data_IF_420442207082
#
_entry.id   IF_420442207082
#
_cell.length_a   1.000
_cell.length_b   1.000
_cell.length_c   1.000
_cell.angle_alpha   90.00
_cell.angle_beta   90.00
_cell.angle_gamma   90.00
#
_symmetry.space_group_name_H-M   'P 1'
#
loop_
_entity.id
_entity.type
_entity.pdbx_description
1 polymer ?
#
# COMPACT_ATOMS: atom_id res chain seq x y z
N UNK A 1 6.69 -25.58 19.30
CA UNK A 1 5.78 -25.57 20.61
C UNK A 1 5.15 -24.43 20.23
N UNK A 2 5.80 -23.34 20.95
CA UNK A 2 5.62 -21.63 21.65
C UNK A 2 4.72 -21.31 20.57
N UNK A 3 5.36 -21.01 19.25
CA UNK A 3 3.97 -20.19 18.12
C UNK A 3 2.41 -21.07 18.30
N UNK A 4 2.75 -22.58 18.29
CA UNK A 4 1.32 -23.02 18.37
C UNK A 4 0.53 -22.59 19.59
N UNK A 5 0.86 -22.31 20.94
CA UNK A 5 0.32 -21.52 21.58
C UNK A 5 -0.12 -20.83 21.68
N UNK A 6 0.59 -19.61 20.73
CA UNK A 6 0.54 -18.31 20.76
C UNK A 6 -0.66 -17.56 19.27
N UNK A 7 -0.36 -18.47 18.80
CA UNK A 7 -1.23 -18.72 17.32
C UNK A 7 -1.99 -19.96 17.10
N UNK A 8 -3.00 -20.51 17.77
CA UNK A 8 -3.30 -22.08 17.73
C UNK A 8 -4.05 -21.71 16.14
N UNK A 9 -4.62 -21.06 15.59
CA UNK A 9 -5.56 -20.90 14.74
C UNK A 9 -4.99 -21.26 13.19
N UNK A 10 -3.66 -21.36 13.22
CA UNK A 10 -2.79 -21.32 12.18
C UNK A 10 -2.86 -23.22 11.65
N UNK A 11 -2.78 -23.21 10.38
CA UNK A 11 -2.35 -25.05 10.17
C UNK A 11 -1.19 -24.85 9.54
N UNK A 12 -0.60 -25.61 10.92
CA UNK A 12 0.69 -26.07 10.84
C UNK A 12 1.07 -27.19 10.29
N UNK A 13 0.52 -28.24 10.12
CA UNK A 13 0.17 -29.48 8.99
C UNK A 13 0.14 -29.53 7.56
N UNK A 14 0.04 -28.01 7.01
CA UNK A 14 0.04 -27.83 5.39
C UNK A 14 0.89 -27.81 4.82
N UNK A 15 1.16 -29.07 4.31
CA UNK A 15 2.34 -29.78 2.94
C UNK A 15 2.56 -28.50 2.25
N UNK A 16 1.77 -27.81 1.54
CA UNK A 16 1.97 -26.82 0.99
C UNK A 16 2.36 -25.20 1.24
N UNK A 17 1.98 -24.88 2.70
CA UNK A 17 2.66 -23.82 3.06
C UNK A 17 3.23 -24.40 4.40
N UNK A 18 4.57 -25.12 4.52
CA UNK A 18 4.94 -25.65 5.65
C UNK A 18 4.86 -24.20 6.82
N UNK A 19 5.07 -24.06 7.85
CA UNK A 19 5.20 -23.73 9.07
C UNK A 19 6.67 -24.14 9.74
N UNK A 20 7.70 -23.44 9.53
CA UNK A 20 8.65 -24.70 10.46
C UNK A 20 9.33 -23.77 11.00
N UNK A 21 8.81 -22.34 11.37
CA UNK A 21 9.19 -21.19 12.48
C UNK A 21 8.77 -19.87 12.10
N UNK A 22 8.85 -18.84 13.00
CA UNK A 22 8.86 -17.39 13.11
C UNK A 22 9.51 -16.34 13.75
N UNK A 23 9.63 -15.55 13.26
CA UNK A 23 9.89 -14.16 13.44
C UNK A 23 9.57 -13.19 14.19
N UNK A 24 9.80 -13.08 15.89
CA UNK A 24 8.23 -12.21 16.42
C UNK A 24 9.04 -10.82 16.77
N UNK A 25 8.57 -9.47 16.07
CA UNK A 25 8.74 -8.31 16.45
C UNK A 25 7.93 -7.94 17.60
N UNK A 26 8.39 -7.74 19.17
CA UNK A 26 7.50 -7.95 20.07
C UNK A 26 7.28 -6.16 20.30
N UNK A 27 7.61 -5.40 19.81
CA UNK A 27 7.61 -4.11 19.40
C UNK A 27 6.77 -3.10 18.53
N UNK A 28 6.41 -4.28 17.89
CA UNK A 28 5.35 -3.79 16.61
C UNK A 28 4.16 -3.87 16.80
N UNK A 29 3.17 -3.42 16.03
CA UNK A 29 1.79 -3.05 16.36
C UNK A 29 0.79 -2.72 15.00
N UNK A 30 -0.72 -2.60 15.48
CA UNK A 30 -1.28 -2.18 14.21
C UNK A 30 -1.75 -0.79 14.36
N UNK A 31 -1.47 0.26 13.27
CA UNK A 31 -2.11 1.84 13.27
C UNK A 31 -2.75 1.30 12.18
N UNK A 32 -4.40 2.49 12.63
CA UNK A 32 -5.03 2.75 12.09
C UNK A 32 -4.73 4.02 10.53
N UNK A 33 -4.55 3.17 9.25
CA UNK A 33 -4.05 4.01 8.45
C UNK A 33 -4.87 5.67 7.62
N UNK A 34 -6.08 5.28 7.98
CA UNK A 34 -7.12 6.46 7.83
C UNK A 34 -6.54 7.31 9.22
N UNK A 35 -6.85 7.03 10.42
CA UNK A 35 -6.52 8.07 11.72
C UNK A 35 -4.83 8.75 11.32
N UNK A 36 -4.59 8.05 10.60
CA UNK A 36 -2.66 8.69 10.98
C UNK A 36 -2.92 9.51 9.75
N UNK A 37 -3.21 9.20 8.24
CA UNK A 37 -3.64 10.41 7.50
C UNK A 37 -4.16 11.33 8.04
N UNK A 38 -5.47 11.37 8.41
CA UNK A 38 -6.28 12.88 8.60
C UNK A 38 -5.58 13.57 9.90
N UNK A 39 -4.71 12.33 10.86
CA UNK A 39 -3.95 13.21 11.78
C UNK A 39 -2.79 14.26 11.05
N UNK A 40 -1.79 13.42 10.36
CA UNK A 40 -1.04 14.73 9.47
C UNK A 40 -2.13 15.59 8.71
N UNK A 41 -3.11 15.76 7.88
CA UNK A 41 -3.95 16.22 7.18
C UNK A 41 -4.12 17.70 8.06
N UNK A 42 -5.22 17.19 9.58
CA UNK A 42 -4.97 18.22 10.55
C UNK A 42 -3.93 18.75 10.97
N UNK A 43 -2.49 18.45 11.59
CA UNK A 43 -1.38 19.21 11.57
C UNK A 43 -0.51 19.92 10.32
N UNK A 44 -0.79 19.25 9.50
CA UNK A 44 -0.71 20.35 8.02
C UNK A 44 -1.54 21.53 8.39
N UNK A 45 -2.72 21.47 8.03
CA UNK A 45 -3.39 23.00 7.90
C UNK A 45 -3.33 23.15 9.09
N UNK A 46 -3.32 23.03 10.42
CA UNK A 46 -3.54 24.34 11.90
C UNK A 46 -1.55 24.84 11.33
N UNK A 47 -0.96 24.28 10.29
CA UNK A 47 0.47 25.43 10.26
C UNK A 47 0.32 25.68 9.23
N UNK A 48 -0.94 26.26 8.64
CA UNK A 48 -1.25 27.29 7.47
C UNK A 48 -0.97 26.39 6.19
N UNK A 49 -0.88 25.57 6.01
CA UNK A 49 -0.90 24.53 4.51
C UNK A 49 -1.95 23.98 3.90
N UNK A 50 -2.29 24.72 2.98
CA UNK A 50 -3.80 24.62 2.27
C UNK A 50 -3.51 23.07 1.27
N UNK A 51 -5.19 22.46 1.93
CA UNK A 51 -5.03 20.98 1.33
C UNK A 51 -6.39 21.49 0.50
N UNK A 52 -5.83 21.08 -1.13
CA UNK A 52 -6.80 21.20 -2.18
C UNK A 52 -7.47 19.66 -2.44
N UNK A 53 -8.42 19.57 -2.03
CA UNK A 53 -9.08 18.36 -2.26
C UNK A 53 -9.96 18.26 -4.07
N UNK A 54 -9.57 17.09 -4.51
CA UNK A 54 -10.63 17.13 -5.62
C UNK A 54 -9.71 18.14 -6.86
N UNK A 55 -8.50 18.09 -6.83
CA UNK A 55 -7.55 18.99 -7.81
C UNK A 55 -6.35 18.06 -8.17
N UNK A 56 -7.10 17.38 -9.06
CA UNK A 56 -5.96 16.67 -10.33
C UNK A 56 -4.71 17.61 -11.06
N UNK A 57 -3.62 16.85 -10.90
CA UNK A 57 -2.75 17.39 -11.38
C UNK A 57 -2.84 16.80 -13.08
N UNK A 58 -3.16 17.46 -13.94
CA UNK A 58 -3.14 17.36 -15.25
C UNK A 58 -1.79 17.70 -16.47
N UNK A 59 -1.18 18.43 -15.93
CA UNK A 59 0.41 18.88 -16.41
C UNK A 59 1.19 19.24 -16.16
N UNK A 60 2.27 19.72 -16.19
CA UNK A 60 3.71 20.21 -15.70
C UNK A 60 4.72 21.59 -16.91
N UNK A 61 4.66 22.68 -16.64
CA UNK A 61 4.76 23.70 -17.01
C UNK A 61 6.32 23.77 -16.92
N UNK A 62 7.40 23.76 -17.96
CA UNK A 62 8.31 23.79 -17.48
C UNK A 62 9.18 25.43 -18.61
N UNK A 63 9.94 26.08 -17.53
CA UNK A 63 10.49 27.39 -18.15
C UNK A 63 11.88 27.22 -17.69
N UNK A 64 13.03 27.74 -18.37
CA UNK A 64 14.77 27.55 -18.21
C UNK A 64 14.87 26.71 -17.30
N UNK A 65 14.40 25.04 -17.75
CA UNK A 65 14.98 24.06 -16.85
C UNK A 65 14.37 23.65 -15.45
N UNK A 66 13.45 24.32 -14.86
CA UNK A 66 12.52 24.62 -14.11
C UNK A 66 11.15 24.06 -14.35
N UNK A 67 10.76 24.08 -13.18
CA UNK A 67 8.85 23.59 -13.08
C UNK A 67 8.21 24.79 -13.07
N UNK A 68 7.77 25.57 -13.68
CA UNK A 68 7.38 26.97 -13.74
C UNK A 68 5.77 26.88 -13.06
N UNK A 69 4.86 25.85 -13.48
CA UNK A 69 3.44 25.70 -12.62
C UNK A 69 2.99 24.27 -13.42
N UNK A 70 1.86 24.00 -11.90
CA UNK A 70 1.26 23.10 -12.61
C UNK A 70 -0.17 23.00 -12.72
N UNK A 71 -0.57 22.74 -14.28
CA UNK A 71 -1.79 22.65 -14.64
C UNK A 71 -2.42 21.34 -13.61
N UNK A 72 -4.20 21.70 -13.08
CA UNK A 72 -4.86 21.29 -12.31
C UNK A 72 -6.28 21.32 -12.94
N UNK A 73 -7.07 20.23 -12.41
CA UNK A 73 -8.02 20.48 -12.87
C UNK A 73 -9.19 21.50 -12.43
N UNK A 74 -8.22 22.82 -11.44
CA UNK A 74 -9.24 23.61 -10.96
C UNK A 74 -8.75 25.08 -11.76
N UNK A 75 -7.27 24.88 -11.12
CA UNK A 75 -6.34 26.28 -11.80
C UNK A 75 -5.17 25.51 -12.17
N UNK A 76 -4.18 26.72 -12.40
CA UNK A 76 -3.04 26.60 -12.74
C UNK A 76 -2.21 27.30 -11.66
N UNK A 77 -1.05 26.11 -10.87
CA UNK A 77 -0.72 26.49 -9.79
C UNK A 77 0.66 27.20 -10.10
N UNK A 78 1.41 28.36 -9.58
CA UNK A 78 2.51 28.10 -9.65
C UNK A 78 3.51 27.98 -8.07
N UNK A 79 4.60 27.39 -8.73
CA UNK A 79 5.07 27.11 -6.88
C UNK A 79 6.82 27.53 -7.22
N UNK A 80 7.48 27.66 -6.29
CA UNK A 80 9.02 27.89 -5.71
C UNK A 80 9.36 26.62 -6.17
N UNK A 81 8.63 25.40 -5.62
CA UNK A 81 9.28 24.00 -5.22
C UNK A 81 8.55 23.44 -5.17
N UNK A 82 8.51 22.49 -5.97
CA UNK A 82 7.43 20.91 -6.57
C UNK A 82 8.13 19.92 -5.90
N UNK A 83 7.17 18.77 -4.95
CA UNK A 83 7.58 17.35 -4.44
C UNK A 83 6.11 17.09 -5.00
N UNK A 84 6.97 15.80 -5.86
CA UNK A 84 5.99 14.38 -5.82
C UNK A 84 5.72 13.57 -5.48
N UNK A 85 4.84 13.52 -4.43
CA UNK A 85 4.56 12.45 -3.52
C UNK A 85 3.25 11.99 -4.08
N UNK A 86 2.95 10.92 -4.91
CA UNK A 86 1.78 10.58 -5.21
C UNK A 86 1.61 9.28 -6.06
N UNK A 87 2.32 8.35 -4.29
CA UNK A 87 2.53 6.88 -4.51
C UNK A 87 2.14 6.33 -5.87
N UNK A 88 1.32 5.30 -6.33
CA UNK A 88 1.48 4.72 -7.77
C UNK A 88 0.82 5.87 -8.99
N UNK A 89 0.61 6.59 -8.68
CA UNK A 89 0.70 7.73 -9.85
C UNK A 89 1.89 8.38 -9.99
N UNK A 90 3.06 8.12 -9.59
CA UNK A 90 4.58 8.84 -9.46
C UNK A 90 4.62 8.77 -10.72
N UNK A 91 4.61 7.63 -12.07
CA UNK A 91 5.38 7.45 -13.54
C UNK A 91 4.30 8.15 -14.15
N UNK A 92 2.90 8.33 -13.96
CA UNK A 92 2.18 9.31 -14.80
C UNK A 92 2.33 10.70 -14.97
N UNK A 93 2.50 11.51 -13.41
CA UNK A 93 2.97 12.58 -12.93
C UNK A 93 4.22 12.91 -13.95
N UNK A 94 5.19 12.02 -13.72
CA UNK A 94 6.91 12.10 -14.08
C UNK A 94 6.48 11.83 -15.47
N UNK A 95 5.64 11.68 -16.36
CA UNK A 95 5.23 11.49 -17.66
C UNK A 95 5.37 13.01 -18.70
N UNK A 96 4.72 13.85 -17.49
CA UNK A 96 4.32 15.23 -18.11
C UNK A 96 5.48 16.11 -17.75
N UNK A 97 6.38 15.62 -16.77
CA UNK A 97 7.85 16.79 -16.58
C UNK A 97 8.56 16.44 -18.29
N UNK A 98 7.97 15.44 -18.75
CA UNK A 98 9.17 14.81 -19.81
C UNK A 98 10.52 14.75 -19.97
N UNK A 99 10.37 14.20 -18.89
CA UNK A 99 12.31 13.88 -18.45
C UNK A 99 12.10 12.26 -18.60
N UNK A 100 11.21 12.14 -19.94
CA UNK A 100 11.72 10.59 -20.00
C UNK A 100 10.90 9.03 -18.82
N UNK A 101 11.87 8.58 -19.01
CA UNK A 101 11.04 7.00 -17.79
C UNK A 101 11.34 7.33 -16.92
N UNK A 102 10.49 7.04 -15.86
CA UNK A 102 10.60 6.94 -13.96
C UNK A 102 11.19 5.42 -14.21
N UNK A 103 11.70 4.98 -13.39
CA UNK A 103 12.17 3.05 -13.50
C UNK A 103 11.35 3.22 -12.10
N UNK A 104 9.40 3.19 -12.16
CA UNK A 104 8.84 2.40 -11.05
C UNK A 104 7.56 2.17 -12.16
N UNK A 105 6.97 1.19 -11.76
CA UNK A 105 6.05 0.29 -12.26
C UNK A 105 4.92 0.41 -11.11
N UNK A 106 3.79 0.42 -11.56
CA UNK A 106 2.53 0.86 -11.30
C UNK A 106 1.57 -0.44 -10.78
N UNK A 107 1.65 -1.04 -10.03
CA UNK A 107 0.50 -2.18 -9.54
C UNK A 107 -0.03 -2.42 -8.07
N UNK A 108 -1.19 -3.53 -8.62
CA UNK A 108 -2.19 -3.42 -7.72
C UNK A 108 -2.23 -4.15 -6.40
N UNK A 109 -2.15 -3.84 -5.62
CA UNK A 109 -1.98 -4.93 -3.96
C UNK A 109 -3.73 -4.57 -3.72
N UNK A 110 -4.08 -6.36 -3.19
CA UNK A 110 -5.69 -6.20 -2.80
C UNK A 110 -5.69 -6.27 -1.18
N UNK A 111 -7.02 -5.83 -0.64
CA UNK A 111 -7.07 -5.86 0.84
C UNK A 111 -8.79 -6.90 1.11
N UNK A 112 -8.88 -7.42 1.98
CA UNK A 112 -9.46 -7.89 2.83
C UNK A 112 -10.38 -7.91 3.77
N UNK A 113 -11.68 -7.40 4.30
CA UNK A 113 -11.95 -7.27 5.35
C UNK A 113 -13.43 -8.52 5.83
N UNK A 114 -13.14 -9.13 6.88
CA UNK A 114 -14.69 -10.00 7.24
C UNK A 114 -15.49 -9.88 8.37
N UNK A 115 -16.17 -10.09 8.06
CA UNK A 115 -17.65 -10.18 9.33
C UNK A 115 -16.37 -10.23 10.71
N UNK A 116 -17.10 -9.16 11.70
CA UNK A 116 -16.51 -9.31 12.77
C UNK A 116 -16.68 -10.75 13.84
N UNK A 117 -15.02 -11.26 14.47
CA UNK A 117 -15.11 -12.13 14.60
C UNK A 117 -15.08 -11.90 16.38
N UNK A 118 -14.73 -13.05 17.27
CA UNK A 118 -14.30 -13.27 18.80
C UNK A 118 -12.94 -12.52 18.50
N UNK A 119 -12.27 -12.43 19.10
CA UNK A 119 -10.80 -11.92 19.83
C UNK A 119 -9.84 -13.68 19.68
N UNK A 120 -9.17 -13.90 18.22
CA UNK A 120 -8.60 -14.86 18.25
C UNK A 120 -7.39 -14.52 17.58
N UNK A 121 -6.89 -13.89 17.45
CA UNK A 121 -5.42 -12.90 16.34
C UNK A 121 -5.22 -12.19 17.16
N UNK A 122 -4.06 -11.96 17.97
CA UNK A 122 -3.30 -11.00 18.74
C UNK A 122 -2.33 -10.43 18.38
N UNK A 123 -1.63 -10.98 17.48
CA UNK A 123 -0.31 -10.29 16.40
C UNK A 123 -1.36 -10.08 14.43
N UNK A 124 -0.21 -9.30 14.28
CA UNK A 124 0.18 -9.33 12.89
C UNK A 124 0.83 -10.05 12.15
N UNK A 125 0.50 -11.13 11.68
CA UNK A 125 0.83 -12.51 11.58
C UNK A 125 1.55 -12.18 9.57
N UNK A 126 2.52 -12.55 9.20
CA UNK A 126 2.81 -12.28 7.53
C UNK A 126 3.41 -13.43 7.55
N UNK A 127 3.17 -13.80 6.41
CA UNK A 127 3.30 -15.54 5.58
C UNK A 127 3.99 -15.27 4.36
N UNK A 128 5.71 -15.42 4.35
CA UNK A 128 5.53 -15.70 3.10
C UNK A 128 6.46 -16.89 2.54
N UNK A 129 6.31 -17.61 1.27
CA UNK A 129 6.56 -18.47 0.89
C UNK A 129 6.43 -18.61 -0.73
N UNK A 130 7.86 -18.83 -1.19
CA UNK A 130 7.59 -19.20 -2.67
C UNK A 130 6.82 -18.48 -3.52
N UNK A 131 6.99 -16.87 -2.98
CA UNK A 131 6.65 -16.24 -3.88
C UNK A 131 4.84 -15.38 -3.32
N UNK A 132 4.40 -16.46 -3.02
CA UNK A 132 3.41 -15.62 -2.33
C UNK A 132 3.74 -15.19 -0.91
N UNK A 133 2.79 -14.03 -1.07
CA UNK A 133 2.91 -12.87 0.22
C UNK A 133 1.46 -12.84 1.19
N UNK A 134 1.35 -13.36 2.17
CA UNK A 134 0.11 -12.98 2.67
C UNK A 134 0.13 -12.44 4.28
N UNK A 135 -0.67 -11.52 4.77
CA UNK A 135 -0.74 -10.89 5.56
C UNK A 135 -1.99 -11.29 6.77
N UNK A 136 -2.43 -10.94 7.98
CA UNK A 136 -3.61 -11.12 8.62
C UNK A 136 -3.41 -10.63 9.93
N UNK A 137 -4.46 -9.48 9.98
CA UNK A 137 -4.71 -9.40 11.71
C UNK A 137 -5.95 -9.09 11.95
N UNK A 138 -6.34 -9.17 13.43
CA UNK A 138 -7.58 -8.98 13.94
C UNK A 138 -7.67 -7.12 14.08
N UNK A 139 -8.49 -6.69 13.66
CA UNK A 139 -8.77 -5.18 14.16
C UNK A 139 -9.45 -5.32 15.71
N UNK A 140 -9.18 -3.92 15.95
CA UNK A 140 -10.21 -3.99 17.23
C UNK A 140 -11.53 -3.77 17.27
N UNK A 141 -12.14 -3.90 16.41
CA UNK A 141 -13.83 -4.25 15.99
C UNK A 141 -14.04 -5.77 15.78
N UNK A 142 -12.97 -7.06 15.55
CA UNK A 142 -12.93 -8.42 15.09
C UNK A 142 -12.88 -8.58 13.93
N UNK A 143 -13.26 -7.54 12.79
CA UNK A 143 -12.76 -7.80 11.24
C UNK A 143 -11.37 -8.41 11.52
N UNK A 144 -11.47 -9.65 10.49
CA UNK A 144 -10.07 -9.76 9.92
C UNK A 144 -9.98 -9.04 8.77
N UNK A 145 -8.59 -8.74 9.26
CA UNK A 145 -7.88 -7.59 8.07
C UNK A 145 -7.11 -8.81 6.72
N UNK A 146 -7.19 -8.77 5.52
CA UNK A 146 -6.15 -9.43 5.44
C UNK A 146 -5.43 -9.40 3.84
N UNK A 147 -4.32 -9.84 3.18
CA UNK A 147 -4.52 -9.41 1.85
C UNK A 147 -3.00 -10.28 1.69
N UNK A 148 -2.44 -9.98 0.58
CA UNK A 148 -1.04 -10.74 -0.13
C UNK A 148 -1.02 -10.60 -1.14
N UNK A 149 -1.16 -11.15 -2.23
CA UNK A 149 -0.48 -11.16 -3.32
C UNK A 149 -0.49 -9.78 -4.16
N UNK A 150 0.42 -9.95 -4.76
CA UNK A 150 0.62 -8.89 -6.24
C UNK A 150 0.05 -9.01 -7.55
N UNK A 151 -1.13 -7.98 -7.77
CA UNK A 151 -1.56 -8.46 -9.17
C UNK A 151 0.12 -8.08 -10.04
N UNK A 152 0.44 -8.63 -10.90
CA UNK A 152 1.54 -8.45 -11.32
C UNK A 152 1.44 -7.57 -13.29
N UNK A 153 0.15 -7.72 -12.82
CA UNK A 153 -0.38 -6.62 -14.33
C UNK A 153 -0.19 -5.59 -13.70
N UNK A 154 0.69 -4.60 -14.55
CA UNK A 154 0.80 -2.97 -14.40
C UNK A 154 -0.50 -2.67 -14.88
N UNK A 155 -0.97 -2.03 -13.65
CA UNK A 155 -2.25 -1.17 -13.83
C UNK A 155 -2.54 0.25 -12.72
N UNK A 156 -3.45 1.01 -13.01
CA UNK A 156 -3.78 1.97 -12.36
C UNK A 156 -5.15 2.09 -11.93
N UNK A 157 -5.58 0.63 -12.16
CA UNK A 157 -7.37 0.16 -11.92
C UNK A 157 -7.19 0.45 -10.13
N UNK A 158 -8.24 1.12 -9.59
CA UNK A 158 -8.36 0.86 -8.15
C UNK A 158 -9.37 -0.16 -7.95
N UNK A 159 -9.96 -0.79 -8.97
CA UNK A 159 -10.55 -2.28 -8.43
C UNK A 159 -9.86 -2.85 -8.44
N UNK A 160 -10.27 -4.04 -7.62
CA UNK A 160 -9.90 -5.44 -7.37
C UNK A 160 -10.04 -6.41 -8.69
N UNK A 161 -9.75 -7.45 -8.81
CA UNK A 161 -10.03 -8.51 -10.28
C UNK A 161 -9.85 -9.80 -9.20
N UNK A 162 -10.40 -11.14 -9.99
CA UNK A 162 -10.95 -12.42 -9.21
C UNK A 162 -9.97 -13.01 -9.39
N UNK A 163 -8.87 -12.99 -9.89
CA UNK A 163 -7.69 -14.30 -9.76
C UNK A 163 -7.28 -13.64 -8.42
N UNK A 164 -6.72 -12.63 -8.19
CA UNK A 164 -5.83 -12.24 -6.85
C UNK A 164 -6.97 -12.23 -5.46
N UNK A 165 -8.55 -12.38 -5.92
CA UNK A 165 -9.53 -12.70 -4.61
C UNK A 165 -9.36 -14.25 -4.59
N UNK A 166 -9.39 -15.25 -5.70
CA UNK A 166 -9.31 -16.49 -5.60
C UNK A 166 -7.77 -17.05 -4.68
N UNK A 167 -6.98 -16.27 -5.22
CA UNK A 167 -5.41 -16.35 -4.74
C UNK A 167 -5.36 -16.53 -3.09
N UNK A 168 -5.47 -14.93 -2.45
CA UNK A 168 -5.78 -14.96 -1.39
C UNK A 168 -6.34 -15.16 -0.70
N UNK A 169 -8.26 -16.14 -1.03
CA UNK A 169 -8.52 -16.94 -0.45
C UNK A 169 -8.61 -18.29 -0.12
N UNK A 170 -7.90 -18.73 -1.16
CA UNK A 170 -6.96 -19.81 -1.24
C UNK A 170 -5.88 -19.73 0.12
N UNK A 171 -4.65 -19.09 -0.16
CA UNK A 171 -4.05 -18.98 0.92
C UNK A 171 -4.64 -18.76 2.21
N UNK A 172 -5.51 -17.93 2.52
CA UNK A 172 -5.82 -17.42 3.83
C UNK A 172 -6.77 -18.38 4.36
N UNK A 173 -7.59 -19.28 3.65
CA UNK A 173 -7.98 -20.53 4.27
C UNK A 173 -7.11 -21.71 4.25
N UNK A 174 -6.36 -21.80 3.60
CA UNK A 174 -4.79 -22.85 3.79
C UNK A 174 -4.13 -22.79 4.76
N UNK A 175 -3.80 -21.47 5.06
CA UNK A 175 -2.90 -20.88 6.85
C UNK A 175 -4.16 -20.89 7.65
N UNK A 176 -4.82 -20.05 7.78
CA UNK A 176 -6.12 -20.38 8.99
C UNK A 176 -7.38 -21.14 8.45
N UNK A 177 -7.66 -22.16 8.52
CA UNK A 177 -9.06 -22.79 7.79
C UNK A 177 -10.27 -22.52 8.22
N UNK A 178 -9.91 -21.69 9.86
CA UNK A 178 -11.44 -21.29 10.47
C UNK A 178 -11.80 -20.03 9.36
N UNK A 179 -11.10 -19.55 8.69
CA UNK A 179 -11.76 -18.31 7.59
C UNK A 179 -12.53 -18.56 6.41
N UNK A 180 -12.57 -20.23 6.18
CA UNK A 180 -13.59 -20.80 5.35
C UNK A 180 -14.84 -20.84 5.53
N UNK A 181 -15.15 -20.29 7.17
CA UNK A 181 -16.51 -19.99 7.14
C UNK A 181 -16.60 -19.09 7.70
N UNK A 182 -16.58 -17.83 7.17
CA UNK A 182 -16.18 -16.48 7.34
C UNK A 182 -16.51 -15.84 6.14
N UNK A 183 -17.62 -14.86 6.08
CA UNK A 183 -17.82 -14.25 5.21
C UNK A 183 -17.26 -12.98 5.35
N UNK A 184 -16.59 -12.40 3.90
CA UNK A 184 -16.21 -11.16 3.59
C UNK A 184 -17.02 -10.00 3.34
N UNK A 185 -16.56 -8.70 3.89
CA UNK A 185 -17.95 -8.06 3.75
C UNK A 185 -17.00 -6.80 2.83
N UNK A 186 -15.90 -7.09 2.47
CA UNK A 186 -15.58 -5.79 1.84
C UNK A 186 -14.08 -6.47 1.00
N UNK A 187 -13.73 -6.23 -0.26
CA UNK A 187 -12.34 -5.98 -0.49
C UNK A 187 -12.32 -5.05 -1.71
N UNK A 188 -10.94 -4.16 -1.22
CA UNK A 188 -10.56 -3.21 -1.99
C UNK A 188 -9.08 -3.45 -2.63
N UNK A 189 -8.85 -2.20 -3.46
CA UNK A 189 -7.14 -2.30 -4.20
C UNK A 189 -6.78 -0.88 -4.01
N UNK A 190 -5.55 -0.66 -3.97
CA UNK A 190 -4.85 0.62 -4.04
C UNK A 190 -3.65 -0.14 -5.12
N UNK A 191 -3.15 1.43 -5.02
CA UNK A 191 -2.23 1.22 -6.41
C UNK A 191 -0.49 1.49 -5.49
N UNK A 192 0.30 0.53 -5.83
CA UNK A 192 1.52 0.59 -5.22
C UNK A 192 2.67 0.91 -6.22
N UNK A 193 3.16 2.00 -5.90
CA UNK A 193 4.85 2.38 -6.92
C UNK A 193 5.66 1.58 -6.69
N UNK A 194 6.15 0.63 -7.30
CA UNK A 194 7.14 -0.40 -7.23
C UNK A 194 8.64 0.15 -8.03
N UNK A 195 9.48 0.08 -7.18
CA UNK A 195 11.22 0.39 -7.94
C UNK A 195 11.56 -0.80 -8.25
N UNK A 196 12.40 -0.71 -9.03
CA UNK A 196 13.03 -1.85 -9.40
C UNK A 196 13.92 -2.94 -8.81
N UNK A 197 14.68 -2.21 -7.19
CA UNK A 197 15.18 -3.14 -6.84
C UNK A 197 14.85 -3.47 -5.12
N UNK A 198 13.59 -2.40 -5.10
CA UNK A 198 12.59 -2.18 -4.02
C UNK A 198 13.08 -1.93 -2.92
N UNK A 199 14.07 -0.34 -3.30
CA UNK A 199 14.36 1.11 -2.76
C UNK A 199 13.41 2.49 -3.26
N UNK A 200 13.11 2.93 -2.31
CA UNK A 200 12.17 4.42 -2.46
C UNK A 200 13.24 5.12 -2.83
N UNK A 201 12.59 6.01 -3.54
CA UNK A 201 13.63 7.37 -4.25
C UNK A 201 13.18 8.46 -3.31
N UNK A 202 13.84 9.40 -2.75
CA UNK A 202 13.68 10.49 -2.12
C UNK A 202 15.01 11.26 -2.56
N UNK A 203 14.88 12.25 -3.73
CA UNK A 203 15.81 12.90 -4.50
C UNK A 203 15.28 13.99 -5.06
N UNK A 204 16.05 14.82 -5.30
CA UNK A 204 16.47 16.17 -6.27
C UNK A 204 16.19 15.52 -7.42
N UNK A 205 15.30 16.28 -8.55
CA UNK A 205 15.39 15.48 -10.26
C UNK A 205 16.08 16.40 -10.71
N UNK A 206 16.38 15.71 -12.12
CA UNK A 206 17.02 16.69 -12.93
C UNK A 206 16.80 18.25 -13.47
N UNK A 207 15.73 18.23 -13.34
CA UNK A 207 14.99 19.86 -13.30
C UNK A 207 14.82 20.33 -11.99
N UNK A 208 15.67 22.13 -11.86
CA UNK A 208 15.63 22.20 -10.75
C UNK A 208 14.46 22.48 -10.21
N UNK A 209 13.88 22.84 -8.65
CA UNK A 209 12.61 22.82 -7.55
C UNK A 209 12.05 21.36 -8.00
N UNK A 210 12.10 20.66 -8.67
CA UNK A 210 11.73 19.54 -8.70
C UNK A 210 12.53 18.45 -8.02
N UNK A 211 11.08 17.61 -7.06
CA UNK A 211 11.78 16.71 -5.70
C UNK A 211 10.76 15.72 -5.90
N UNK A 212 11.69 14.15 -5.84
CA UNK A 212 10.68 13.38 -6.06
C UNK A 212 10.77 12.20 -4.50
N UNK A 213 9.34 11.74 -3.98
CA UNK A 213 9.33 10.73 -2.92
C UNK A 213 8.05 9.64 -3.14
N UNK A 214 9.14 8.37 -3.56
CA UNK A 214 7.81 7.90 -4.74
C UNK A 214 8.92 6.55 -4.44
N UNK A 215 8.45 5.23 -4.97
CA UNK A 215 8.80 3.81 -5.14
C UNK A 215 9.08 3.22 -3.66
N UNK A 216 7.80 3.31 -2.67
CA UNK A 216 7.88 2.72 -1.33
C UNK A 216 7.46 1.23 -1.40
N UNK A 217 7.13 0.86 -2.52
CA UNK A 217 6.60 -0.65 -2.67
C UNK A 217 6.06 -1.50 -1.69
N UNK A 218 6.28 -2.48 -0.75
CA UNK A 218 5.44 -2.67 0.52
C UNK A 218 5.76 -1.82 1.97
N UNK A 219 7.16 -0.75 1.89
CA UNK A 219 6.81 -0.24 2.85
C UNK A 219 6.50 1.37 3.39
N UNK A 220 5.54 1.82 2.29
CA UNK A 220 5.45 2.97 2.45
C UNK A 220 4.85 3.39 3.72
N UNK A 221 4.08 2.95 4.51
CA UNK A 221 3.69 2.80 5.50
C UNK A 221 4.57 2.96 6.86
N UNK A 222 5.93 2.41 7.10
CA UNK A 222 7.11 2.67 7.60
C UNK A 222 7.69 3.71 8.18
#
# INVERSE_FOLDING_TARGET
ETLKAEIPHLNYYNARFPIIGAVVQKRAGSARHDAVTWGYARGADSLGVDIIQNCEVTGVTREDGKVASLQTTRSTIGAKKVGFAVAGNSSRLWQMTGLGRLPIETHKLQAFVSEPLKPLLYHVVVFGVGGTHFYISQSDKGGMVFGGDLDWYKSYAQRGNLPIVQDVAECATAIMPCLGRVRLLRHWSGVMDMSMDGSSFICKTPLENLYLNAGWNYGGFK
#
